data_IF_946599781464
#
_entry.id   IF_946599781464
#
_cell.length_a   1.000
_cell.length_b   1.000
_cell.length_c   1.000
_cell.angle_alpha   90.00
_cell.angle_beta   90.00
_cell.angle_gamma   90.00
#
_symmetry.space_group_name_H-M   'P 1'
#
loop_
_entity.id
_entity.type
_entity.pdbx_description
1 polymer ?
#
# COMPACT_ATOMS: atom_id res chain seq x y z
N UNK A 1 -16.55 -37.38 -66.27
CA UNK A 1 -15.39 -36.16 -65.18
C UNK A 1 -15.85 -35.87 -63.75
N UNK A 2 -15.53 -36.61 -62.81
CA UNK A 2 -15.87 -36.40 -61.75
C UNK A 2 -15.07 -35.25 -60.92
N UNK A 3 -15.76 -33.93 -60.67
CA UNK A 3 -14.99 -33.13 -60.37
C UNK A 3 -14.38 -33.31 -58.79
N UNK A 4 -13.83 -33.31 -57.53
CA UNK A 4 -13.31 -33.97 -56.52
C UNK A 4 -13.23 -32.13 -55.79
N UNK A 5 -14.14 -32.12 -55.02
CA UNK A 5 -14.19 -30.47 -53.58
C UNK A 5 -13.18 -31.40 -52.90
N UNK A 6 -11.91 -30.60 -52.06
CA UNK A 6 -11.17 -30.66 -51.26
C UNK A 6 -11.37 -29.39 -50.24
N UNK A 7 -11.99 -30.00 -49.56
CA UNK A 7 -12.61 -29.10 -48.46
C UNK A 7 -11.37 -29.04 -47.23
N UNK A 8 -10.39 -28.50 -47.57
CA UNK A 8 -9.42 -27.79 -46.51
C UNK A 8 -9.96 -27.04 -45.28
N UNK A 9 -10.10 -28.15 -44.14
CA UNK A 9 -10.74 -27.91 -42.77
C UNK A 9 -9.35 -26.61 -42.35
N UNK A 10 -9.59 -26.00 -42.09
CA UNK A 10 -8.64 -24.62 -41.16
C UNK A 10 -8.86 -24.94 -39.71
N UNK A 11 -8.03 -25.50 -38.84
CA UNK A 11 -8.61 -25.51 -37.82
C UNK A 11 -7.45 -24.54 -37.04
N UNK A 12 -8.61 -23.53 -36.57
CA UNK A 12 -7.58 -22.16 -36.18
C UNK A 12 -7.61 -22.77 -34.21
N UNK A 13 -5.92 -23.01 -33.98
CA UNK A 13 -5.66 -23.17 -32.78
C UNK A 13 -6.11 -21.35 -31.91
N UNK A 14 -7.18 -21.63 -31.20
CA UNK A 14 -6.98 -20.61 -30.32
C UNK A 14 -6.30 -20.69 -29.15
N UNK A 15 -5.47 -19.73 -29.05
CA UNK A 15 -3.85 -20.14 -28.13
C UNK A 15 -4.62 -19.02 -26.97
N UNK A 16 -4.98 -19.32 -25.72
CA UNK A 16 -5.30 -18.36 -24.77
C UNK A 16 -4.40 -17.71 -24.42
N UNK A 17 -4.34 -16.28 -25.10
CA UNK A 17 -3.35 -15.19 -24.73
C UNK A 17 -3.79 -14.85 -23.37
N UNK A 18 -2.84 -15.61 -22.24
CA UNK A 18 -2.98 -15.14 -20.75
C UNK A 18 -2.49 -13.40 -21.05
N UNK A 19 -3.10 -12.60 -20.53
CA UNK A 19 -3.12 -11.11 -20.28
C UNK A 19 -2.31 -11.22 -19.04
N UNK A 20 -0.92 -10.31 -19.33
CA UNK A 20 0.46 -10.06 -18.74
C UNK A 20 -0.33 -9.18 -17.41
N UNK A 21 -1.08 -9.47 -16.11
CA UNK A 21 -1.48 -8.12 -15.67
C UNK A 21 -0.58 -8.25 -14.98
N UNK A 22 0.08 -6.48 -15.24
CA UNK A 22 0.63 -6.03 -13.80
C UNK A 22 0.56 -5.28 -12.65
N UNK A 23 1.14 -5.74 -11.85
CA UNK A 23 0.87 -4.70 -10.48
C UNK A 23 1.06 -3.98 -10.40
N UNK A 24 0.86 -2.53 -10.31
CA UNK A 24 1.31 -1.15 -9.80
C UNK A 24 1.23 -1.06 -8.01
N UNK A 25 2.66 -1.02 -7.54
CA UNK A 25 2.64 -0.71 -6.02
C UNK A 25 3.11 0.73 -6.21
N UNK A 26 2.62 1.72 -5.28
CA UNK A 26 3.56 2.57 -4.50
C UNK A 26 3.35 3.10 -3.11
N UNK A 27 4.55 3.97 -3.13
CA UNK A 27 4.55 4.18 -1.31
C UNK A 27 4.66 5.61 -1.57
N UNK A 28 3.59 6.35 -0.17
CA UNK A 28 3.83 7.89 -0.66
C UNK A 28 3.41 8.31 0.95
N UNK A 29 4.67 8.86 1.50
CA UNK A 29 4.91 9.75 2.37
C UNK A 29 3.59 11.50 2.50
N UNK A 30 2.49 11.31 2.91
CA UNK A 30 2.09 12.40 2.50
C UNK A 30 2.40 13.90 3.50
N UNK A 31 3.07 13.33 4.77
CA UNK A 31 3.23 14.70 5.57
C UNK A 31 2.06 15.58 6.00
N UNK A 32 0.73 13.92 6.70
CA UNK A 32 -0.48 14.82 6.99
C UNK A 32 -1.04 15.53 5.23
N UNK A 33 -0.94 14.94 4.29
CA UNK A 33 -1.52 15.80 3.48
C UNK A 33 -0.71 17.30 3.17
N UNK A 34 -0.05 17.93 3.73
CA UNK A 34 0.50 18.95 3.73
C UNK A 34 1.61 19.12 2.72
N UNK A 35 1.33 20.35 1.76
CA UNK A 35 2.76 20.40 0.48
C UNK A 35 3.75 21.43 0.61
N UNK A 36 4.49 20.91 0.33
CA UNK A 36 6.20 22.16 0.34
C UNK A 36 5.54 23.52 0.93
N UNK A 37 4.23 24.36 0.58
CA UNK A 37 3.72 25.65 0.81
C UNK A 37 2.54 25.19 2.01
N UNK A 38 3.07 23.93 2.82
CA UNK A 38 2.29 24.17 4.13
C UNK A 38 0.89 24.36 3.63
N UNK A 39 -0.13 23.98 2.85
CA UNK A 39 -1.55 23.94 2.37
C UNK A 39 -1.55 22.26 2.35
N UNK A 40 -2.82 22.11 3.43
CA UNK A 40 -3.33 20.84 3.54
C UNK A 40 -3.96 20.65 2.86
N UNK A 41 -4.17 19.59 1.45
CA UNK A 41 -5.04 19.45 0.46
C UNK A 41 -5.28 17.89 -0.11
N UNK A 42 -6.00 17.13 0.85
CA UNK A 42 -6.13 15.56 0.29
C UNK A 42 -6.85 15.96 -1.46
N UNK A 43 -6.95 16.57 -1.86
CA UNK A 43 -6.98 16.84 -3.76
C UNK A 43 -6.08 16.73 -4.32
N UNK A 44 -5.13 17.44 -3.74
CA UNK A 44 -3.49 17.47 -4.14
C UNK A 44 -2.77 15.93 -4.10
N UNK A 45 -3.29 14.95 -2.84
CA UNK A 45 -2.21 13.63 -2.79
C UNK A 45 -3.02 12.50 -3.39
N UNK A 46 -4.77 12.99 -3.66
CA UNK A 46 -5.42 12.31 -4.29
C UNK A 46 -4.97 12.25 -6.14
N UNK A 47 -4.82 13.44 -6.66
CA UNK A 47 -4.25 13.58 -7.94
C UNK A 47 -3.28 12.81 -8.26
N UNK A 48 -1.69 12.66 -7.43
CA UNK A 48 -0.90 12.36 -7.34
C UNK A 48 -1.04 10.77 -7.52
N UNK A 49 -2.25 10.27 -6.90
CA UNK A 49 -2.30 8.67 -6.57
C UNK A 49 -3.36 8.50 -7.89
N UNK A 50 -3.97 9.29 -8.26
CA UNK A 50 -4.60 8.99 -10.05
C UNK A 50 -3.84 9.07 -10.70
N UNK A 51 -2.76 10.06 -11.19
CA UNK A 51 -2.43 10.08 -12.17
C UNK A 51 -1.40 9.35 -12.43
N UNK A 52 -0.73 8.29 -11.17
CA UNK A 52 0.29 7.24 -11.26
C UNK A 52 -0.73 5.54 -11.15
N UNK A 53 -2.14 5.55 -11.24
CA UNK A 53 -2.83 5.03 -11.38
C UNK A 53 -1.88 2.94 -10.72
N UNK A 54 -2.32 3.17 -9.70
CA UNK A 54 -1.14 2.04 -8.63
C UNK A 54 -2.65 1.36 -8.65
N UNK A 55 -2.65 -0.06 -8.09
CA UNK A 55 -3.45 -0.83 -7.74
C UNK A 55 -3.18 -1.16 -6.07
N UNK A 56 -2.01 -0.85 -5.48
CA UNK A 56 -1.62 -0.81 -4.32
C UNK A 56 -0.92 0.71 -3.40
N UNK A 57 -1.75 1.65 -2.57
CA UNK A 57 -0.47 2.73 -2.20
C UNK A 57 -0.41 2.19 -0.59
N UNK A 58 0.63 2.17 -0.38
CA UNK A 58 1.31 1.84 1.03
C UNK A 58 1.56 4.01 1.50
N UNK A 59 0.34 4.20 2.55
CA UNK A 59 0.48 5.60 3.05
C UNK A 59 1.09 5.72 4.14
N UNK A 60 2.25 6.82 4.76
CA UNK A 60 2.29 7.07 5.74
C UNK A 60 2.07 8.28 6.26
N UNK A 61 2.31 8.81 7.26
CA UNK A 61 2.08 9.78 7.99
C UNK A 61 0.60 10.45 8.04
N UNK A 62 -0.50 9.57 8.65
CA UNK A 62 -1.79 9.74 8.00
C UNK A 62 -2.46 10.06 9.51
N UNK A 63 -3.36 11.28 9.23
CA UNK A 63 -3.98 11.68 10.67
C UNK A 63 -5.54 10.84 10.78
N UNK A 64 -5.91 10.73 11.58
CA UNK A 64 -7.50 9.96 11.66
C UNK A 64 -8.27 11.18 12.84
N UNK A 65 -9.33 11.71 12.65
CA UNK A 65 -9.45 12.64 13.52
C UNK A 65 -9.04 13.39 14.63
N UNK A 66 -7.90 14.45 14.06
CA UNK A 66 -6.86 14.61 14.89
C UNK A 66 -7.25 16.42 14.79
N UNK A 67 -7.05 17.54 15.69
CA UNK A 67 -7.61 18.59 15.51
C UNK A 67 -6.83 19.21 14.44
N UNK A 68 -5.36 18.95 14.20
CA UNK A 68 -4.44 19.88 12.91
C UNK A 68 -5.22 19.28 11.48
N UNK A 69 -5.79 18.11 10.83
CA UNK A 69 -6.89 17.55 10.30
C UNK A 69 -7.94 18.15 10.01
N UNK A 70 -8.15 18.97 11.22
CA UNK A 70 -9.51 19.19 11.17
C UNK A 70 -10.91 18.10 11.07
N UNK A 71 -10.06 17.33 12.22
CA UNK A 71 -11.19 15.99 12.63
C UNK A 71 -11.70 15.64 11.63
N UNK A 72 -10.90 15.23 10.80
CA UNK A 72 -11.38 14.67 9.03
C UNK A 72 -10.30 13.51 9.33
N UNK A 73 -11.07 11.86 8.97
CA UNK A 73 -10.37 10.98 8.51
C UNK A 73 -9.21 10.86 7.31
N UNK A 74 -8.53 11.34 7.16
CA UNK A 74 -7.51 11.82 6.38
C UNK A 74 -7.70 10.48 5.03
N UNK A 75 -7.43 9.21 5.43
CA UNK A 75 -7.15 8.43 4.63
C UNK A 75 -8.50 7.93 3.80
N UNK A 76 -9.70 7.97 4.66
CA UNK A 76 -11.25 8.33 3.68
C UNK A 76 -11.28 9.39 2.78
N UNK A 77 -10.85 10.64 3.35
CA UNK A 77 -11.28 11.40 2.28
C UNK A 77 -10.24 11.47 1.10
N UNK A 78 -8.96 10.91 1.26
CA UNK A 78 -8.35 10.00 -0.21
C UNK A 78 -8.75 8.97 -0.85
N UNK A 79 -9.58 8.23 0.22
CA UNK A 79 -10.06 7.00 -0.60
C UNK A 79 -11.26 7.50 -1.85
N UNK A 80 -11.82 8.44 -0.85
CA UNK A 80 -13.62 8.41 -1.78
C UNK A 80 -12.38 9.23 -3.25
N UNK A 81 -12.09 9.92 -3.02
CA UNK A 81 -11.63 11.07 -4.39
C UNK A 81 -10.77 9.74 -5.15
N UNK A 82 -9.87 8.70 -4.78
CA UNK A 82 -9.47 7.75 -5.67
C UNK A 82 -10.49 6.92 -5.82
N UNK A 83 -11.22 6.43 -5.68
CA UNK A 83 -12.42 5.07 -5.55
C UNK A 83 -11.59 4.08 -4.94
N UNK A 84 -10.86 4.36 -4.11
CA UNK A 84 -9.91 3.12 -3.47
C UNK A 84 -10.05 3.01 -2.19
N UNK A 85 -10.09 1.44 -2.08
CA UNK A 85 -10.58 0.89 0.02
C UNK A 85 -9.26 1.66 0.69
N UNK A 86 -9.91 2.08 1.68
CA UNK A 86 -8.54 2.86 3.02
C UNK A 86 -8.64 1.65 3.72
N UNK A 87 -7.52 1.19 4.22
CA UNK A 87 -7.43 0.33 5.36
C UNK A 87 -6.32 1.33 6.32
N UNK A 88 -6.50 1.98 7.55
CA UNK A 88 -6.09 2.87 8.48
C UNK A 88 -5.30 1.71 9.22
N UNK A 89 -4.11 1.72 9.99
CA UNK A 89 -3.59 1.29 10.99
C UNK A 89 -3.00 2.88 11.88
N UNK A 90 -3.68 2.44 12.93
CA UNK A 90 -2.93 3.58 14.53
C UNK A 90 -1.50 3.50 14.52
N UNK A 91 -0.64 4.49 14.60
CA UNK A 91 0.63 3.89 15.70
C UNK A 91 0.40 4.65 17.31
N UNK A 92 0.24 5.65 16.97
CA UNK A 92 -0.49 6.52 18.48
C UNK A 92 -1.71 7.70 18.74
N UNK A 93 -2.05 7.74 19.64
CA UNK A 93 -2.65 8.70 19.65
C UNK A 93 -2.21 10.37 19.71
N UNK A 94 -2.57 11.07 18.95
CA UNK A 94 -2.14 12.07 18.62
C UNK A 94 -2.95 13.53 18.48
N UNK A 95 -3.38 14.69 19.07
CA UNK A 95 -4.06 15.69 19.08
C UNK A 95 -5.90 15.55 19.27
N UNK A 96 -6.01 14.55 19.90
CA UNK A 96 -7.83 14.25 19.89
C UNK A 96 -7.91 13.19 19.56
N UNK A 97 -7.71 12.47 18.22
CA UNK A 97 -7.70 11.76 17.29
C UNK A 97 -6.26 10.77 17.06
N UNK A 98 -5.70 10.32 15.81
CA UNK A 98 -5.09 9.11 15.85
C UNK A 98 -3.62 9.23 14.58
N UNK A 99 -3.11 8.96 14.23
CA UNK A 99 -1.64 9.15 13.49
C UNK A 99 -0.88 7.83 13.29
N UNK A 100 -0.62 7.40 12.12
CA UNK A 100 -0.51 6.14 12.09
C UNK A 100 -0.16 6.23 10.12
N UNK A 101 -0.06 4.78 9.93
CA UNK A 101 -0.17 4.83 8.18
C UNK A 101 -1.79 4.00 7.64
N UNK A 102 -1.57 4.30 6.41
CA UNK A 102 -2.41 3.76 5.45
C UNK A 102 -2.23 2.66 4.39
N UNK A 103 -3.21 1.88 3.62
CA UNK A 103 -3.30 1.51 2.84
C UNK A 103 -4.49 1.66 1.92
N UNK A 104 -4.19 2.44 0.56
CA UNK A 104 -5.63 2.25 -0.49
C UNK A 104 -5.22 0.90 -1.49
N UNK A 105 -6.33 0.73 -1.90
CA UNK A 105 -6.47 -0.32 -2.72
C UNK A 105 -7.58 -0.50 -3.45
N UNK A 106 -7.07 -0.72 -4.70
CA UNK A 106 -8.54 -0.99 -5.92
C UNK A 106 -9.18 -1.80 -5.11
N UNK A 107 -8.58 -2.97 -4.82
CA UNK A 107 -9.33 -4.75 -4.04
C UNK A 107 -9.38 -4.59 -2.84
N UNK A 108 -10.34 -5.21 -2.11
CA UNK A 108 -10.86 -5.91 -1.20
C UNK A 108 -9.49 -6.57 -0.69
N UNK A 109 -8.40 -6.24 0.66
CA UNK A 109 -7.55 -7.55 0.93
C UNK A 109 -8.24 -8.52 1.69
N UNK A 110 -7.86 -9.83 0.83
CA UNK A 110 -8.77 -11.29 1.62
C UNK A 110 -8.32 -11.06 3.06
N UNK A 111 -7.57 -10.93 3.72
CA UNK A 111 -7.01 -10.86 5.27
C UNK A 111 -6.05 -9.18 5.39
N UNK A 112 -6.17 -8.46 6.86
CA UNK A 112 -5.36 -7.51 6.60
C UNK A 112 -5.04 -7.72 8.19
N UNK A 113 -3.88 -7.49 8.88
CA UNK A 113 -3.65 -7.52 10.09
C UNK A 113 -2.53 -6.28 9.68
N UNK A 114 -2.44 -5.62 11.72
CA UNK A 114 -1.93 -4.75 12.23
C UNK A 114 -0.79 -4.91 12.72
N UNK A 115 0.33 -5.18 12.85
CA UNK A 115 1.54 -5.31 14.11
C UNK A 115 2.05 -4.29 14.47
N UNK A 116 2.41 -4.28 16.00
CA UNK A 116 3.09 -3.02 16.47
C UNK A 116 4.15 -3.24 16.33
N UNK A 117 5.06 -2.40 15.94
CA UNK A 117 6.67 -2.07 15.74
C UNK A 117 7.22 -1.56 16.76
N UNK A 118 8.60 -1.59 16.97
CA UNK A 118 9.42 -0.80 17.94
C UNK A 118 9.95 0.51 17.48
N UNK A 119 9.54 1.52 18.75
CA UNK A 119 9.47 2.81 17.97
C UNK A 119 9.92 3.91 19.45
N UNK A 120 11.26 4.01 20.12
CA UNK A 120 11.53 4.69 21.02
C UNK A 120 11.06 6.35 21.06
N UNK A 121 11.23 7.07 20.18
CA UNK A 121 10.77 8.43 20.08
C UNK A 121 9.26 8.41 19.32
N UNK A 122 8.68 7.66 18.49
CA UNK A 122 7.07 7.07 18.49
C UNK A 122 6.89 5.79 17.93
N UNK A 123 5.77 5.35 18.46
CA UNK A 123 5.41 4.32 18.50
C UNK A 123 5.54 3.00 17.07
N UNK A 124 5.74 2.40 16.71
CA UNK A 124 5.63 2.42 14.98
C UNK A 124 4.51 1.09 14.64
N UNK A 125 4.12 0.94 13.63
CA UNK A 125 3.24 -0.25 13.18
C UNK A 125 3.22 -0.75 11.94
N UNK A 126 2.84 -2.16 11.37
CA UNK A 126 3.05 -2.71 9.97
C UNK A 126 1.58 -3.03 9.82
N UNK A 127 0.98 -2.94 8.71
CA UNK A 127 -0.01 -3.15 7.63
C UNK A 127 0.69 -4.24 7.16
N UNK A 128 0.08 -5.61 7.03
CA UNK A 128 -0.08 -6.83 6.26
C UNK A 128 -1.52 -7.17 5.57
N UNK A 129 -1.71 -6.81 4.45
CA UNK A 129 -2.59 -6.89 3.70
C UNK A 129 -1.95 -8.08 2.80
N UNK A 130 -2.98 -9.65 2.67
CA UNK A 130 -3.10 -10.58 1.76
C UNK A 130 -4.29 -10.30 0.64
N UNK A 131 -3.55 -10.42 -0.63
CA UNK A 131 -4.53 -10.90 -1.61
C UNK A 131 -4.49 -12.24 -2.38
N UNK A 132 -5.31 -12.63 -3.23
CA UNK A 132 -5.28 -13.60 -3.74
C UNK A 132 -3.44 -14.51 -4.53
N UNK A 133 -2.88 -13.27 -5.35
CA UNK A 133 -1.68 -13.54 -5.66
C UNK A 133 -0.50 -13.02 -5.13
N UNK A 134 -0.33 -12.05 -3.86
CA UNK A 134 0.35 -11.42 -3.24
C UNK A 134 0.29 -11.12 -1.75
N UNK A 135 0.98 -10.79 -1.11
CA UNK A 135 1.06 -10.17 0.13
C UNK A 135 1.81 -8.40 -0.18
N UNK A 136 0.80 -7.42 0.24
CA UNK A 136 1.81 -6.23 0.35
C UNK A 136 1.58 -5.34 2.28
N UNK A 137 3.08 -5.59 2.28
CA UNK A 137 3.14 -4.62 3.80
C UNK A 137 3.38 -3.10 3.39
N UNK A 138 2.91 -2.41 4.73
CA UNK A 138 2.96 -0.88 4.51
C UNK A 138 3.50 -0.61 6.03
N UNK A 139 4.53 0.30 6.13
CA UNK A 139 5.15 0.66 7.63
C UNK A 139 5.79 2.08 7.17
N UNK A 140 6.20 2.23 8.63
CA UNK A 140 6.67 3.88 8.34
C UNK A 140 8.23 3.21 9.31
N UNK A 141 9.07 2.97 9.28
CA UNK A 141 9.99 2.73 10.17
C UNK A 141 10.63 3.61 11.14
N UNK A 142 11.05 3.20 12.48
CA UNK A 142 11.78 4.21 13.50
C UNK A 142 13.40 5.15 12.91
N UNK A 143 13.29 6.47 13.25
CA UNK A 143 14.26 7.31 12.82
C UNK A 143 15.63 6.34 13.83
N UNK A 144 15.54 5.67 14.59
CA UNK A 144 16.85 4.82 15.60
C UNK A 144 16.67 3.29 14.60
N UNK A 145 18.03 3.53 13.91
CA UNK A 145 18.27 1.91 13.72
C UNK A 145 18.58 0.53 14.65
N UNK A 146 18.56 1.00 15.75
CA UNK A 146 18.27 -0.86 16.50
C UNK A 146 16.64 -1.02 16.68
N UNK A 147 15.92 0.24 16.35
CA UNK A 147 14.33 -0.22 16.50
C UNK A 147 14.15 -0.67 15.22
N UNK A 148 14.62 0.07 13.94
CA UNK A 148 14.73 -0.71 12.99
C UNK A 148 14.89 -2.57 12.59
N UNK A 149 15.69 -2.63 13.15
CA UNK A 149 16.26 -3.68 13.01
C UNK A 149 15.51 -4.71 14.07
N UNK A 150 15.18 -4.41 14.74
CA UNK A 150 14.04 -5.39 15.89
C UNK A 150 13.21 -5.07 14.76
N UNK A 151 12.66 -4.24 14.30
CA UNK A 151 11.40 -4.16 13.61
C UNK A 151 11.38 -4.81 12.03
N UNK A 152 12.93 -5.12 12.16
CA UNK A 152 12.67 -6.03 10.66
C UNK A 152 12.92 -7.23 10.98
N UNK A 153 12.74 -8.27 12.17
CA UNK A 153 12.99 -9.51 12.95
C UNK A 153 11.42 -9.73 13.24
N UNK A 154 10.35 -8.61 13.94
CA UNK A 154 9.41 -8.84 13.74
C UNK A 154 8.93 -9.12 12.63
N UNK A 155 8.74 -7.99 11.51
CA UNK A 155 8.37 -8.48 10.16
C UNK A 155 8.37 -9.43 9.48
N UNK A 156 9.80 -10.06 9.26
CA UNK A 156 10.70 -11.33 9.26
C UNK A 156 9.45 -12.40 9.54
N UNK A 157 9.06 -12.59 10.86
CA UNK A 157 8.41 -13.36 11.97
C UNK A 157 6.88 -13.60 11.59
N UNK A 158 6.04 -12.40 11.18
CA UNK A 158 4.95 -12.22 10.99
C UNK A 158 4.58 -13.06 8.82
N UNK A 159 6.12 -12.54 8.28
CA UNK A 159 6.07 -12.96 6.84
C UNK A 159 6.39 -14.63 6.50
N UNK A 160 6.84 -14.97 7.41
CA UNK A 160 7.44 -16.18 6.76
C UNK A 160 6.49 -17.62 6.85
N UNK A 161 5.33 -17.04 6.78
CA UNK A 161 4.03 -18.26 6.93
C UNK A 161 4.02 -18.21 5.22
N UNK A 162 3.82 -17.28 4.93
CA UNK A 162 3.62 -17.07 3.50
C UNK A 162 4.38 -17.32 2.34
N UNK A 163 3.85 -17.95 0.90
CA UNK A 163 4.65 -18.53 0.34
C UNK A 163 4.07 -17.60 -1.15
N UNK A 164 3.82 -16.55 -1.06
CA UNK A 164 3.39 -15.44 -2.29
C UNK A 164 4.10 -14.80 -1.94
N UNK A 165 4.58 -14.06 -3.45
CA UNK A 165 5.24 -12.67 -3.74
C UNK A 165 5.21 -12.00 -2.66
N UNK A 166 6.19 -11.09 -2.07
CA UNK A 166 5.67 -10.18 -0.86
C UNK A 166 6.25 -8.86 -1.00
N UNK A 167 5.74 -8.18 -0.85
CA UNK A 167 6.06 -6.23 -1.27
C UNK A 167 6.06 -5.65 0.35
N UNK A 168 7.27 -5.46 0.63
CA UNK A 168 7.42 -4.39 1.71
C UNK A 168 7.68 -3.05 1.29
N UNK A 169 6.45 -2.31 1.48
CA UNK A 169 6.67 -0.65 1.23
C UNK A 169 6.48 0.17 2.45
N UNK A 170 7.31 1.59 2.45
CA UNK A 170 6.84 2.33 2.92
C UNK A 170 8.28 3.38 3.40
N UNK A 171 8.10 4.42 4.35
CA UNK A 171 9.28 5.07 5.02
C UNK A 171 10.03 4.59 5.63
N UNK A 172 11.44 4.03 5.39
CA UNK A 172 12.25 2.89 5.93
C UNK A 172 13.18 3.99 7.17
N UNK A 173 13.32 5.28 7.02
CA UNK A 173 14.05 5.90 7.58
C UNK A 173 15.22 5.78 7.54
N UNK A 174 15.41 5.17 6.22
CA UNK A 174 17.27 4.57 5.82
C UNK A 174 17.05 5.13 4.89
N UNK A 175 18.93 5.11 4.71
CA UNK A 175 18.95 5.39 3.05
C UNK A 175 19.50 3.73 2.46
N UNK A 176 19.23 4.18 1.48
CA UNK A 176 20.30 2.49 0.56
C UNK A 176 21.59 1.81 1.76
N UNK A 177 22.43 2.84 1.59
CA UNK A 177 23.44 2.34 1.60
C UNK A 177 23.50 2.48 3.56
N UNK A 178 22.84 2.31 4.16
CA UNK A 178 22.88 2.47 5.41
C UNK A 178 22.60 1.17 6.34
N UNK A 179 23.48 0.68 6.72
CA UNK A 179 23.86 -0.63 7.38
C UNK A 179 21.96 -1.18 8.08
#
# INVERSE_FOLDING_TARGET
MKKIFLLISVILFIFPVQAQHTLRLMTYNIKNANGMDDICSFQRVANVINNASPDVVAIQEVDSMTRRSGQKYVLGEIAERTQMHACFAPAIEFEGGKYGIGLLTKQVPLRLQTIPLPGREEARTLILAEFEDYIYCCTHMSLTEKDRMKSLEVVKSFVAPYKKPLFLAGDMNAEPESD
#
